data_IF_796936406481
#
_entry.id   IF_796936406481
#
_cell.length_a   1.000
_cell.length_b   1.000
_cell.length_c   1.000
_cell.angle_alpha   90.00
_cell.angle_beta   90.00
_cell.angle_gamma   90.00
#
_symmetry.space_group_name_H-M   'P 1'
#
loop_
_entity.id
_entity.type
_entity.pdbx_description
1 polymer ?
#
# COMPACT_ATOMS: atom_id res chain seq x y z
N UNK A 1 -11.64 9.95 -24.49
CA UNK A 1 -11.52 8.77 -24.93
C UNK A 1 -11.09 8.11 -23.83
N UNK A 2 -11.46 6.79 -23.61
CA UNK A 2 -11.53 5.50 -22.44
C UNK A 2 -10.70 4.43 -23.36
N UNK A 3 -9.49 3.99 -23.01
CA UNK A 3 -8.87 2.47 -23.24
C UNK A 3 -8.80 1.80 -22.20
N UNK A 4 -8.92 0.16 -22.11
CA UNK A 4 -8.84 -0.35 -21.38
C UNK A 4 -9.43 -1.89 -21.08
N UNK A 5 -8.63 -3.26 -20.79
CA UNK A 5 -9.28 -4.22 -20.73
C UNK A 5 -10.70 -4.16 -19.92
N UNK A 6 -11.78 -5.17 -20.33
CA UNK A 6 -13.31 -5.86 -19.94
C UNK A 6 -13.35 -5.07 -18.39
N UNK A 7 -12.83 -5.76 -17.53
CA UNK A 7 -13.18 -5.63 -16.63
C UNK A 7 -12.37 -4.14 -15.82
N UNK A 8 -11.86 -3.45 -16.51
CA UNK A 8 -11.32 -2.24 -15.84
C UNK A 8 -12.77 -1.08 -16.71
N UNK A 9 -13.33 -0.92 -17.68
CA UNK A 9 -14.41 -0.21 -18.45
C UNK A 9 -15.85 -0.54 -17.44
N UNK A 10 -16.02 -1.86 -17.63
CA UNK A 10 -17.21 -2.59 -17.24
C UNK A 10 -18.06 -2.19 -16.58
N UNK A 11 -17.56 -0.94 -15.65
CA UNK A 11 -18.58 -0.17 -14.80
C UNK A 11 -18.55 1.15 -15.20
N UNK A 12 -17.69 1.64 -16.28
CA UNK A 12 -17.68 3.01 -16.29
C UNK A 12 -17.91 3.43 -18.06
N UNK A 13 -18.53 2.48 -18.75
CA UNK A 13 -18.70 2.30 -19.99
C UNK A 13 -19.46 3.39 -20.42
N UNK A 14 -20.27 3.78 -19.86
CA UNK A 14 -21.20 5.51 -20.00
C UNK A 14 -20.37 6.87 -19.45
N UNK A 15 -19.32 6.67 -19.11
CA UNK A 15 -18.73 7.64 -18.44
C UNK A 15 -17.63 8.71 -19.67
N UNK A 16 -16.98 7.91 -20.48
CA UNK A 16 -16.51 8.43 -21.57
C UNK A 16 -17.22 8.64 -22.82
N UNK A 17 -16.87 9.96 -23.39
CA UNK A 17 -17.40 9.97 -24.62
C UNK A 17 -17.30 9.05 -25.84
N UNK A 18 -15.79 8.45 -25.31
CA UNK A 18 -15.72 7.32 -26.53
C UNK A 18 -14.86 6.35 -26.03
N UNK A 19 -15.33 5.03 -25.83
CA UNK A 19 -14.97 4.07 -25.54
C UNK A 19 -14.25 2.92 -26.46
N UNK A 20 -12.98 2.87 -26.10
CA UNK A 20 -12.12 1.70 -26.89
C UNK A 20 -11.69 0.10 -25.92
N UNK A 21 -12.34 -1.06 -26.49
CA UNK A 21 -12.08 -2.46 -25.78
C UNK A 21 -11.00 -2.76 -26.56
N UNK A 22 -9.82 -2.35 -26.26
CA UNK A 22 -8.69 -2.70 -26.86
C UNK A 22 -7.46 -3.12 -25.15
N UNK A 23 -6.70 -4.29 -25.67
CA UNK A 23 -5.63 -4.75 -24.85
C UNK A 23 -4.65 -2.98 -24.60
N UNK A 24 -4.09 -3.49 -23.09
CA UNK A 24 -2.79 -1.89 -22.58
C UNK A 24 -1.73 -2.71 -23.26
N UNK A 25 -1.87 -2.49 -24.89
CA UNK A 25 -0.24 -2.59 -25.21
C UNK A 25 0.45 -0.87 -26.01
N UNK A 26 1.40 -0.92 -26.40
CA UNK A 26 1.75 0.36 -26.83
C UNK A 26 1.38 0.54 -28.21
N UNK A 27 0.87 -0.40 -29.28
CA UNK A 27 0.69 -0.76 -30.78
C UNK A 27 -0.92 -0.10 -30.70
N UNK A 28 -1.90 -1.17 -29.59
CA UNK A 28 -3.13 -0.67 -29.32
C UNK A 28 -3.37 0.96 -29.33
N UNK A 29 -3.15 1.31 -28.31
CA UNK A 29 -3.17 2.53 -27.75
C UNK A 29 -2.67 3.63 -28.09
N UNK A 30 -1.41 3.74 -29.23
CA UNK A 30 -1.11 4.31 -29.92
C UNK A 30 -2.39 4.08 -31.98
N UNK A 31 -2.47 3.25 -31.87
CA UNK A 31 -4.04 3.34 -33.03
C UNK A 31 -4.93 3.56 -32.72
N UNK A 32 -5.38 3.81 -31.31
CA UNK A 32 -6.80 4.96 -30.70
C UNK A 32 -5.84 6.57 -30.86
N UNK A 33 -4.94 6.22 -30.61
CA UNK A 33 -4.58 8.17 -29.91
C UNK A 33 -4.16 8.54 -31.70
N UNK A 34 -3.59 7.61 -32.58
CA UNK A 34 -3.99 8.33 -34.49
C UNK A 34 -5.24 8.32 -34.74
N UNK A 35 -6.26 7.55 -34.01
CA UNK A 35 -7.89 7.75 -34.46
C UNK A 35 -8.16 9.25 -33.83
N UNK A 36 -8.01 9.52 -32.59
CA UNK A 36 -8.53 10.16 -31.72
C UNK A 36 -7.87 11.60 -31.73
N UNK A 37 -6.90 11.71 -32.17
CA UNK A 37 -5.67 12.58 -32.24
C UNK A 37 -6.11 13.83 -30.52
N UNK A 38 -5.75 12.92 -29.55
CA UNK A 38 -6.37 13.63 -28.59
C UNK A 38 -4.70 15.05 -27.94
N UNK A 39 -4.69 15.55 -27.54
CA UNK A 39 -3.95 16.48 -26.92
C UNK A 39 -2.50 16.11 -25.95
N UNK A 40 -3.12 14.73 -25.50
CA UNK A 40 -2.24 13.95 -24.44
C UNK A 40 -3.07 13.32 -23.75
N UNK A 41 -2.37 12.02 -23.38
CA UNK A 41 -2.74 10.81 -22.49
C UNK A 41 -2.72 10.82 -20.81
N UNK A 42 -3.47 10.55 -20.38
CA UNK A 42 -3.25 10.31 -18.93
C UNK A 42 -3.29 8.86 -18.77
N UNK A 43 -1.87 8.21 -18.16
CA UNK A 43 -1.46 7.16 -17.74
C UNK A 43 -1.89 6.59 -16.31
N UNK A 44 -1.75 7.77 -15.32
CA UNK A 44 -1.88 7.85 -13.80
C UNK A 44 -2.99 6.98 -13.24
N UNK A 45 -4.22 6.77 -13.99
CA UNK A 45 -5.45 6.51 -13.00
C UNK A 45 -5.68 4.46 -14.07
N UNK A 46 -4.94 4.10 -14.31
CA UNK A 46 -4.71 2.84 -15.20
C UNK A 46 -4.02 1.77 -14.40
N UNK A 47 -3.12 2.34 -13.27
CA UNK A 47 -2.82 1.16 -11.92
C UNK A 47 -1.23 0.94 -13.50
N UNK A 48 -0.71 -0.04 -12.76
CA UNK A 48 0.52 -0.17 -13.04
C UNK A 48 0.92 -0.71 -14.52
N UNK A 49 -0.31 -1.17 -14.87
CA UNK A 49 -0.01 -1.45 -16.57
C UNK A 49 0.14 -0.47 -17.70
N UNK A 50 -0.88 0.32 -17.38
CA UNK A 50 -1.14 1.95 -18.10
C UNK A 50 0.18 2.81 -17.79
N UNK A 51 0.67 2.84 -16.79
CA UNK A 51 1.92 3.43 -16.24
C UNK A 51 3.14 2.74 -16.93
N UNK A 52 3.27 1.40 -17.65
CA UNK A 52 4.68 1.16 -18.10
C UNK A 52 4.53 1.44 -19.23
N UNK A 53 3.35 1.72 -20.13
CA UNK A 53 3.02 2.63 -21.72
C UNK A 53 3.56 3.70 -21.84
N UNK A 54 3.82 4.42 -20.78
CA UNK A 54 4.41 5.95 -20.45
C UNK A 54 5.65 6.32 -21.27
N UNK A 55 6.40 5.57 -20.84
CA UNK A 55 7.79 5.53 -21.66
C UNK A 55 7.62 5.18 -23.34
N UNK A 56 6.95 4.33 -24.00
CA UNK A 56 6.86 4.10 -24.88
C UNK A 56 5.76 4.83 -25.88
N UNK A 57 5.00 5.77 -25.43
CA UNK A 57 4.48 6.71 -25.54
C UNK A 57 5.00 7.81 -26.00
N UNK A 58 5.68 8.48 -24.82
CA UNK A 58 6.69 9.50 -24.91
C UNK A 58 7.36 9.72 -25.87
N UNK A 59 8.05 8.20 -26.40
CA UNK A 59 9.01 7.93 -27.67
C UNK A 59 8.26 8.04 -28.78
N UNK A 60 7.15 7.53 -28.96
CA UNK A 60 6.41 8.03 -30.20
C UNK A 60 5.88 9.23 -29.86
N UNK A 61 6.44 10.53 -29.22
CA UNK A 61 6.11 11.54 -28.91
C UNK A 61 4.42 12.10 -28.93
N UNK A 62 3.88 11.05 -27.94
CA UNK A 62 2.61 11.21 -27.48
C UNK A 62 2.79 12.41 -25.81
N UNK A 63 2.31 13.11 -26.07
CA UNK A 63 2.06 14.01 -24.57
C UNK A 63 1.60 12.87 -23.58
N UNK A 64 2.51 13.34 -22.41
CA UNK A 64 2.05 12.31 -21.25
C UNK A 64 1.27 13.69 -20.25
N UNK A 65 -0.13 13.55 -19.92
CA UNK A 65 -0.74 14.45 -18.77
C UNK A 65 0.10 14.00 -17.73
N UNK A 66 0.29 14.33 -16.69
CA UNK A 66 0.45 13.93 -15.52
C UNK A 66 2.33 13.93 -15.62
N UNK A 67 2.89 12.65 -14.31
CA UNK A 67 4.19 12.76 -13.81
C UNK A 67 4.62 12.32 -15.14
N UNK A 68 6.02 12.43 -16.07
CA UNK A 68 6.57 12.32 -16.71
C UNK A 68 7.58 10.90 -16.79
N UNK A 69 7.50 10.15 -17.66
CA UNK A 69 7.94 9.06 -17.76
C UNK A 69 9.70 9.08 -16.96
N UNK A 70 9.83 9.56 -17.16
CA UNK A 70 11.48 9.58 -16.54
C UNK A 70 11.00 9.48 -15.14
N UNK A 71 10.33 10.32 -14.54
CA UNK A 71 10.12 10.21 -13.18
C UNK A 71 9.52 9.58 -12.55
N UNK A 72 8.67 8.66 -13.21
CA UNK A 72 7.86 7.75 -13.04
C UNK A 72 8.97 6.50 -12.78
N UNK A 73 9.70 6.30 -13.82
CA UNK A 73 10.78 5.65 -13.86
C UNK A 73 11.79 6.06 -12.53
N UNK A 74 12.08 6.92 -12.15
CA UNK A 74 13.15 7.63 -11.10
C UNK A 74 12.32 7.16 -9.98
N UNK A 75 11.19 7.17 -9.84
CA UNK A 75 10.51 6.41 -8.82
C UNK A 75 10.59 5.16 -8.03
N UNK A 76 10.51 4.03 -9.59
CA UNK A 76 10.75 2.45 -9.15
C UNK A 76 12.55 2.19 -9.38
N UNK A 77 13.15 2.75 -9.87
CA UNK A 77 14.30 2.64 -9.77
C UNK A 77 15.48 3.07 -8.44
N UNK A 78 15.50 1.88 -7.66
CA UNK A 78 16.36 2.01 -6.16
C UNK A 78 17.24 3.03 -6.10
N UNK A 79 17.96 3.33 -7.35
CA UNK A 79 19.34 3.98 -6.64
C UNK A 79 19.10 5.50 -6.80
N UNK A 80 18.23 6.15 -7.76
CA UNK A 80 17.88 7.25 -8.35
C UNK A 80 17.19 7.51 -7.28
N UNK A 81 15.74 6.40 -6.73
CA UNK A 81 14.55 6.67 -5.36
C UNK A 81 16.17 7.47 -4.05
N UNK A 82 17.04 6.14 -3.87
CA UNK A 82 17.81 6.29 -2.84
C UNK A 82 18.53 7.61 -2.36
N UNK A 83 19.08 8.25 -3.98
CA UNK A 83 19.32 9.58 -4.28
C UNK A 83 18.79 10.96 -3.50
N UNK A 84 17.55 10.11 -4.10
CA UNK A 84 16.33 11.69 -4.33
C UNK A 84 16.23 11.65 -2.59
N UNK A 85 16.16 10.59 -2.06
CA UNK A 85 16.12 10.44 -0.48
C UNK A 85 17.02 10.82 0.20
N UNK A 86 18.41 10.91 -0.04
CA UNK A 86 19.80 11.06 0.70
C UNK A 86 19.73 12.59 0.68
N UNK A 87 19.12 13.29 -0.37
CA UNK A 87 19.14 14.62 -0.77
C UNK A 87 18.60 15.49 0.38
N UNK A 88 17.18 14.95 0.50
CA UNK A 88 16.33 15.80 1.54
C UNK A 88 16.26 14.87 2.63
N UNK A 89 17.30 14.11 3.59
CA UNK A 89 17.64 13.21 4.63
C UNK A 89 16.50 12.65 5.07
N UNK A 90 15.62 11.81 3.87
CA UNK A 90 14.89 11.14 4.23
C UNK A 90 15.18 9.95 4.47
N UNK A 91 14.87 9.13 5.23
CA UNK A 91 15.32 7.45 5.97
C UNK A 91 14.29 6.78 4.85
N UNK A 92 15.43 5.50 4.67
CA UNK A 92 14.60 3.55 4.21
C UNK A 92 15.41 3.25 4.51
N UNK A 93 14.40 2.20 4.33
CA UNK A 93 15.32 0.61 4.76
C UNK A 93 16.28 0.81 4.30
N UNK A 94 17.59 -0.13 4.74
CA UNK A 94 18.90 -0.26 4.46
C UNK A 94 18.63 -1.53 3.93
N UNK A 95 19.25 -1.65 2.64
CA UNK A 95 19.64 -3.21 1.78
C UNK A 95 20.67 -3.23 0.72
N UNK A 96 20.64 -4.61 0.67
CA UNK A 96 22.06 -4.59 -0.44
C UNK A 96 20.99 -5.64 -2.14
N UNK A 97 21.69 -5.48 -2.89
CA UNK A 97 21.48 -5.79 -3.98
C UNK A 97 22.51 -7.08 -4.46
N UNK A 98 21.99 -8.20 -4.53
CA UNK A 98 22.97 -9.30 -4.38
C UNK A 98 22.20 -10.36 -5.77
N UNK A 99 23.55 -11.12 -6.00
CA UNK A 99 22.99 -12.11 -7.28
C UNK A 99 23.28 -13.68 -6.98
N UNK A 100 23.98 -14.01 -5.50
CA UNK A 100 24.52 -15.32 -5.19
C UNK A 100 23.68 -15.63 -3.91
N UNK A 101 23.41 -16.69 -3.42
CA UNK A 101 23.02 -16.88 -2.12
C UNK A 101 23.87 -16.97 -0.99
N UNK A 102 25.40 -17.12 -1.49
CA UNK A 102 26.67 -16.62 -0.13
C UNK A 102 26.13 -14.89 -0.33
N UNK A 103 26.15 -13.82 -0.89
CA UNK A 103 26.10 -12.81 -0.99
C UNK A 103 24.82 -12.37 -0.08
N UNK A 104 23.82 -13.16 -0.45
CA UNK A 104 22.48 -12.86 -0.14
C UNK A 104 22.70 -13.31 1.39
N UNK A 105 22.91 -14.17 1.80
CA UNK A 105 23.81 -14.58 3.72
C UNK A 105 24.28 -13.69 3.98
N UNK A 106 25.54 -12.96 3.59
CA UNK A 106 26.43 -12.23 4.08
C UNK A 106 25.88 -11.01 3.91
N UNK A 107 25.04 -10.04 3.06
CA UNK A 107 24.29 -9.19 3.24
C UNK A 107 23.01 -9.07 4.76
N UNK A 108 22.40 -10.46 4.71
CA UNK A 108 21.49 -10.67 5.89
C UNK A 108 22.12 -10.15 7.16
N UNK A 109 22.74 -11.31 7.34
CA UNK A 109 24.17 -10.79 8.90
C UNK A 109 24.88 -9.69 8.80
N UNK A 110 24.90 -9.09 7.79
CA UNK A 110 25.15 -7.24 7.70
C UNK A 110 24.05 -6.70 8.28
N UNK A 111 22.52 -6.58 7.57
CA UNK A 111 21.82 -5.91 8.18
C UNK A 111 21.24 -6.11 9.39
N UNK A 112 21.04 -7.56 9.95
CA UNK A 112 20.61 -7.99 11.01
C UNK A 112 19.31 -9.08 10.47
N UNK A 113 19.11 -9.84 11.09
CA UNK A 113 17.62 -10.69 10.95
C UNK A 113 16.60 -9.54 12.13
N UNK A 114 15.23 -9.82 11.73
CA UNK A 114 14.87 -10.37 9.82
C UNK A 114 15.09 -9.36 8.85
N UNK A 115 15.34 -10.12 7.81
CA UNK A 115 14.97 -9.05 6.42
C UNK A 115 14.11 -9.92 5.63
N UNK A 116 13.79 -8.88 4.36
CA UNK A 116 13.11 -8.91 3.46
C UNK A 116 13.82 -9.12 1.89
N UNK A 117 13.56 -10.21 1.90
CA UNK A 117 14.15 -10.68 0.56
C UNK A 117 13.02 -10.48 -0.57
N UNK A 118 13.38 -10.05 -1.59
CA UNK A 118 12.44 -10.06 -2.91
C UNK A 118 13.73 -9.63 -3.88
N UNK A 119 12.94 -9.93 -5.27
CA UNK A 119 13.47 -10.25 -6.51
C UNK A 119 13.59 -8.83 -6.96
N UNK A 120 14.21 -8.27 -7.67
CA UNK A 120 14.61 -6.81 -8.23
C UNK A 120 13.13 -6.58 -8.85
N UNK A 121 12.63 -7.18 -10.10
CA UNK A 121 11.25 -6.66 -10.30
C UNK A 121 10.23 -7.49 -9.86
N UNK A 122 9.61 -7.18 -9.24
CA UNK A 122 8.16 -7.91 -9.06
C UNK A 122 7.32 -6.86 -8.74
N UNK A 123 5.91 -6.95 -9.53
CA UNK A 123 4.91 -6.52 -9.22
C UNK A 123 3.29 -7.36 -8.74
N UNK A 124 3.46 -6.54 -7.26
CA UNK A 124 2.33 -6.58 -6.19
C UNK A 124 2.94 -8.02 -5.05
N UNK A 125 4.19 -7.41 -5.10
CA UNK A 125 4.78 -8.07 -3.94
C UNK A 125 4.82 -9.75 -4.38
N UNK A 126 4.70 -10.56 -5.35
CA UNK A 126 5.33 -11.92 -5.75
C UNK A 126 6.54 -12.73 -5.30
N UNK A 127 6.41 -13.72 -5.23
CA UNK A 127 8.33 -14.17 -4.46
C UNK A 127 8.51 -13.22 -3.42
N UNK A 128 8.05 -12.35 -2.45
CA UNK A 128 8.55 -12.20 -1.30
C UNK A 128 8.69 -12.57 -0.33
N UNK A 129 9.50 -12.71 0.79
CA UNK A 129 9.66 -13.50 2.11
C UNK A 129 10.32 -12.60 3.01
N UNK A 130 10.04 -12.68 4.51
CA UNK A 130 10.37 -12.40 5.35
C UNK A 130 11.62 -13.85 6.12
N UNK A 131 12.52 -13.15 5.73
CA UNK A 131 13.56 -14.46 6.45
C UNK A 131 13.88 -14.29 7.72
N UNK A 132 14.13 -15.04 8.73
CA UNK A 132 14.48 -15.00 10.17
C UNK A 132 15.69 -15.42 10.60
N UNK A 133 16.36 -16.58 9.62
CA UNK A 133 17.56 -17.18 9.61
C UNK A 133 18.28 -17.48 8.21
N UNK A 134 19.78 -17.88 8.48
CA UNK A 134 20.10 -17.98 6.76
C UNK A 134 19.38 -19.42 6.14
N UNK A 135 19.09 -19.56 6.61
CA UNK A 135 18.41 -21.30 5.95
C UNK A 135 17.23 -20.79 5.40
N UNK A 136 16.35 -19.87 5.54
CA UNK A 136 15.27 -19.21 4.66
C UNK A 136 15.68 -18.73 4.03
N UNK A 137 16.86 -18.57 3.39
CA UNK A 137 17.52 -17.16 2.66
C UNK A 137 18.09 -18.34 1.35
N UNK A 138 18.58 -19.34 1.87
CA UNK A 138 19.10 -20.35 1.09
C UNK A 138 18.48 -21.07 0.47
N UNK A 139 17.33 -21.50 0.90
CA UNK A 139 16.09 -22.08 0.83
C UNK A 139 15.40 -21.22 -0.70
N UNK A 140 14.92 -20.10 -0.33
CA UNK A 140 14.55 -19.00 -0.74
C UNK A 140 15.39 -18.85 -2.55
N UNK A 141 16.92 -18.18 -2.04
CA UNK A 141 17.37 -18.23 -3.47
C UNK A 141 17.71 -19.61 -4.22
N UNK A 142 17.59 -20.38 -3.56
CA UNK A 142 17.49 -22.00 -4.65
C UNK A 142 16.35 -22.20 -5.18
N UNK A 143 15.20 -21.94 -4.83
CA UNK A 143 13.55 -21.99 -5.47
C UNK A 143 13.66 -20.76 -6.57
N UNK A 144 14.51 -19.46 -6.52
CA UNK A 144 14.24 -18.59 -7.23
C UNK A 144 15.26 -18.46 -8.31
N UNK A 145 16.67 -19.34 -8.35
CA UNK A 145 17.87 -19.67 -8.99
C UNK A 145 16.86 -20.84 -9.98
N UNK A 146 16.08 -21.67 -9.30
CA UNK A 146 15.58 -22.79 -9.90
C UNK A 146 14.51 -22.53 -10.86
N UNK A 147 13.70 -21.05 -10.69
CA UNK A 147 12.61 -20.64 -11.91
C UNK A 147 13.59 -19.78 -13.26
N UNK A 148 14.88 -19.88 -13.38
CA UNK A 148 15.58 -19.11 -13.82
C UNK A 148 15.51 -17.98 -14.03
N UNK A 149 15.10 -16.62 -12.61
CA UNK A 149 15.57 -15.65 -12.93
C UNK A 149 16.70 -15.29 -12.80
N UNK A 150 17.44 -15.01 -13.45
CA UNK A 150 18.51 -14.17 -13.50
C UNK A 150 18.27 -12.60 -12.87
N UNK A 151 17.57 -12.78 -12.64
CA UNK A 151 17.31 -11.01 -12.02
C UNK A 151 18.00 -10.74 -10.60
N UNK A 152 18.97 -9.50 -10.32
CA UNK A 152 19.54 -9.52 -8.65
C UNK A 152 18.28 -9.57 -8.07
N UNK A 153 18.78 -9.99 -6.66
CA UNK A 153 17.90 -10.07 -5.09
C UNK A 153 17.77 -9.05 -4.49
N UNK A 154 17.21 -8.49 -4.16
CA UNK A 154 17.15 -7.31 -3.10
C UNK A 154 17.06 -7.94 -1.82
N UNK A 155 17.50 -7.70 -0.45
CA UNK A 155 17.79 -7.99 0.47
C UNK A 155 17.80 -6.52 1.80
N UNK A 156 16.47 -6.32 2.00
CA UNK A 156 16.11 -5.54 2.62
C UNK A 156 16.11 -5.61 4.47
N UNK A 157 16.39 -4.44 5.21
CA UNK A 157 16.53 -4.61 6.52
C UNK A 157 14.88 -4.71 6.90
N UNK A 158 14.13 -5.46 7.55
CA UNK A 158 12.68 -5.91 7.70
C UNK A 158 12.33 -4.92 9.10
N UNK A 159 11.46 -3.87 9.34
CA UNK A 159 11.63 -2.80 10.18
C UNK A 159 10.03 -3.19 10.72
N UNK A 160 10.12 -3.69 11.89
CA UNK A 160 8.76 -4.08 12.62
C UNK A 160 8.28 -2.93 13.50
N UNK A 161 7.65 -1.15 12.54
CA UNK A 161 7.11 -0.43 12.89
C UNK A 161 5.74 -0.95 12.50
N UNK A 162 4.89 0.55 12.86
CA UNK A 162 3.58 1.24 12.16
C UNK A 162 3.50 1.45 10.54
N UNK A 163 3.08 0.54 10.15
CA UNK A 163 2.44 1.06 8.30
C UNK A 163 1.54 2.48 8.32
N UNK A 164 1.95 3.36 7.31
CA UNK A 164 1.32 4.67 7.28
C UNK A 164 1.46 4.91 5.47
N UNK A 165 0.06 5.66 5.07
CA UNK A 165 0.20 5.67 3.66
C UNK A 165 -0.34 7.14 3.86
N UNK A 166 0.05 7.81 2.31
CA UNK A 166 -0.61 9.30 2.27
C UNK A 166 -0.94 9.14 0.97
N UNK A 167 -1.86 9.45 0.50
CA UNK A 167 -1.98 10.03 -1.29
C UNK A 167 -2.09 11.42 -1.26
N UNK A 168 -1.56 11.79 -1.53
CA UNK A 168 -1.25 13.36 -1.88
C UNK A 168 -1.97 13.80 -3.88
N UNK A 169 -1.95 15.03 -3.63
CA UNK A 169 -2.21 15.85 -5.53
C UNK A 169 -1.41 16.62 -5.04
N UNK A 170 -0.38 17.01 -6.36
CA UNK A 170 0.66 17.59 -6.86
C UNK A 170 0.43 18.57 -8.29
N UNK A 171 0.46 19.92 -7.84
CA UNK A 171 0.57 20.56 -9.04
C UNK A 171 2.17 21.13 -9.50
N UNK A 172 2.90 20.08 -9.35
CA UNK A 172 4.47 20.58 -9.41
C UNK A 172 5.35 21.97 -8.51
N UNK A 173 4.08 22.58 -7.85
CA UNK A 173 4.37 23.22 -6.52
C UNK A 173 3.74 23.57 -5.05
N UNK A 174 2.46 23.22 -5.44
CA UNK A 174 2.19 22.55 -3.80
C UNK A 174 1.45 21.42 -3.99
N UNK A 175 1.01 20.63 -3.07
CA UNK A 175 0.84 19.42 -2.50
C UNK A 175 -0.45 19.93 -1.49
N UNK A 176 -1.36 18.91 -1.50
CA UNK A 176 -2.26 18.74 -1.26
C UNK A 176 -2.66 17.26 -0.55
N UNK A 177 -2.77 16.39 0.55
CA UNK A 177 -2.82 15.96 1.04
C UNK A 177 -4.11 15.92 2.03
N UNK A 178 -5.15 14.91 1.44
CA UNK A 178 -6.54 14.74 1.46
C UNK A 178 -6.38 14.37 3.18
N UNK A 179 -5.46 13.32 3.45
CA UNK A 179 -5.31 12.30 5.14
C UNK A 179 -4.68 11.29 5.00
N UNK A 180 -3.78 11.16 5.86
CA UNK A 180 -3.24 10.06 6.28
C UNK A 180 -3.78 8.66 6.82
N UNK A 181 -3.69 7.71 6.42
CA UNK A 181 -3.71 6.48 7.04
C UNK A 181 -3.22 5.67 7.73
N UNK A 182 -3.24 4.92 8.52
CA UNK A 182 -2.32 3.92 9.51
C UNK A 182 -3.39 2.38 9.37
N UNK A 183 -2.11 1.24 8.77
CA UNK A 183 -3.04 0.23 8.82
C UNK A 183 -2.49 -0.70 10.19
N UNK A 184 -3.85 -1.16 10.11
CA UNK A 184 -3.98 -2.35 11.26
C UNK A 184 -3.37 -3.36 11.74
N UNK A 185 -2.16 -3.96 10.41
CA UNK A 185 -2.01 -5.23 10.74
C UNK A 185 -0.30 -4.90 10.74
N UNK A 186 0.35 -5.85 10.67
CA UNK A 186 2.31 -5.42 11.40
C UNK A 186 2.50 -5.23 9.36
N UNK A 187 3.99 -4.24 9.69
CA UNK A 187 4.54 -4.01 8.62
C UNK A 187 5.13 -5.60 7.47
N UNK A 188 4.99 -5.57 6.78
CA UNK A 188 5.61 -6.57 5.78
C UNK A 188 4.09 -7.45 4.95
N UNK A 189 3.08 -6.96 5.24
CA UNK A 189 1.45 -7.33 4.63
C UNK A 189 1.46 -6.54 3.47
N UNK A 190 1.15 -6.73 2.28
CA UNK A 190 0.65 -5.75 1.27
C UNK A 190 -0.39 -4.66 1.33
N UNK A 191 -0.32 -3.30 1.33
CA UNK A 191 -0.90 -2.42 1.65
C UNK A 191 -2.56 -2.52 1.25
N UNK A 192 -2.78 -3.54 -0.12
CA UNK A 192 -3.81 -3.92 -0.25
C UNK A 192 -4.64 -4.83 0.60
N UNK A 193 -3.72 -5.54 1.05
CA UNK A 193 -4.76 -6.63 2.33
C UNK A 193 -4.58 -5.89 3.36
N UNK A 194 -4.18 -4.86 3.87
CA UNK A 194 -4.82 -4.62 5.21
C UNK A 194 -5.32 -3.82 5.48
N UNK A 195 -6.17 -3.45 6.57
CA UNK A 195 -6.78 -2.79 7.14
C UNK A 195 -6.74 -1.19 7.29
N UNK A 196 -6.90 -0.23 6.61
CA UNK A 196 -6.57 1.00 6.65
C UNK A 196 -7.24 1.90 7.58
N UNK A 197 -6.93 2.75 8.37
CA UNK A 197 -7.64 3.25 9.09
C UNK A 197 -7.67 5.12 8.83
N UNK A 198 -8.61 5.97 8.63
CA UNK A 198 -8.38 7.05 8.63
C UNK A 198 -9.44 7.58 9.92
N UNK A 199 -8.52 8.76 10.41
CA UNK A 199 -7.48 9.39 10.90
C UNK A 199 -6.70 8.50 11.32
N UNK A 200 -5.12 8.28 10.91
CA UNK A 200 -4.34 7.81 11.70
C UNK A 200 -4.35 7.90 13.07
N UNK A 201 -4.51 6.56 14.17
CA UNK A 201 -4.79 6.86 15.74
C UNK A 201 -3.67 6.81 16.53
N UNK A 202 -2.52 6.42 16.30
CA UNK A 202 -1.17 6.11 16.99
C UNK A 202 -0.13 6.90 16.57
N UNK A 203 -0.63 7.71 15.82
CA UNK A 203 0.69 8.68 15.22
C UNK A 203 0.58 10.01 15.88
N UNK A 204 1.30 10.19 16.86
CA UNK A 204 1.79 11.60 17.36
C UNK A 204 2.04 12.66 16.52
N UNK A 205 1.56 13.96 16.91
CA UNK A 205 1.97 14.98 16.19
C UNK A 205 2.87 15.43 14.94
N UNK A 206 4.08 15.14 16.08
CA UNK A 206 5.55 14.95 15.27
C UNK A 206 5.58 14.26 14.13
N UNK A 207 5.18 13.21 14.46
CA UNK A 207 4.96 11.89 13.49
C UNK A 207 4.40 12.47 12.11
N UNK A 208 3.14 12.93 12.61
CA UNK A 208 2.12 13.56 11.40
C UNK A 208 2.69 14.53 10.47
N UNK A 209 3.47 15.77 11.53
CA UNK A 209 4.30 16.80 10.41
C UNK A 209 5.05 16.31 9.77
N UNK A 210 6.19 15.20 10.18
CA UNK A 210 7.20 14.67 9.23
C UNK A 210 6.59 14.35 8.15
N UNK A 211 5.62 12.99 8.38
CA UNK A 211 5.02 12.43 7.37
C UNK A 211 4.73 13.55 6.06
N UNK A 212 3.86 14.95 6.40
CA UNK A 212 3.14 15.95 5.56
C UNK A 212 4.42 16.46 4.84
N UNK A 213 5.60 17.08 5.35
CA UNK A 213 6.97 17.25 5.35
C UNK A 213 7.93 16.48 4.12
N UNK A 214 7.58 15.48 4.40
CA UNK A 214 8.24 14.20 3.56
C UNK A 214 7.23 13.78 2.44
N UNK A 215 6.32 13.79 2.27
CA UNK A 215 5.22 13.71 1.25
C UNK A 215 5.74 14.79 0.66
N UNK A 216 5.98 16.00 0.93
CA UNK A 216 5.99 17.65 -0.05
C UNK A 216 7.39 17.35 -0.60
N UNK A 217 7.84 16.70 0.15
CA UNK A 217 9.64 16.83 -0.35
C UNK A 217 9.76 15.69 -1.45
N UNK A 218 9.33 14.32 -1.81
CA UNK A 218 8.87 13.27 -2.48
C UNK A 218 8.53 14.34 -3.51
N UNK A 219 6.88 14.54 -3.35
CA UNK A 219 6.16 14.83 -4.43
C UNK A 219 6.47 15.69 -5.70
N UNK A 220 7.50 16.82 -4.67
CA UNK A 220 8.07 17.61 -5.46
C UNK A 220 9.61 17.38 -6.20
N UNK A 221 10.48 16.89 -5.65
CA UNK A 221 11.46 16.19 -6.00
C UNK A 221 11.06 15.21 -7.28
N UNK A 222 10.25 14.36 -7.17
CA UNK A 222 9.75 13.20 -8.50
C UNK A 222 8.87 14.33 -9.26
N UNK A 223 8.82 15.48 -9.33
CA UNK A 223 8.10 16.33 -10.45
C UNK A 223 6.63 15.97 -10.68
N UNK A 224 6.11 15.58 -9.62
CA UNK A 224 4.98 15.27 -9.53
C UNK A 224 3.86 16.17 -10.18
N UNK A 225 2.81 15.61 -11.14
CA UNK A 225 1.68 16.35 -11.62
C UNK A 225 0.21 15.54 -11.73
N UNK A 226 -0.08 15.40 -10.31
CA UNK A 226 -1.53 14.80 -10.40
C UNK A 226 -0.81 14.11 -9.55
N UNK A 227 -1.47 12.98 -8.84
CA UNK A 227 -1.72 12.07 -7.76
C UNK A 227 -0.57 11.36 -7.67
N UNK A 228 -0.20 10.96 -6.26
CA UNK A 228 1.12 10.00 -5.71
C UNK A 228 0.44 9.71 -4.79
N UNK A 229 1.18 7.85 -4.49
CA UNK A 229 0.96 7.19 -3.30
C UNK A 229 2.45 7.28 -2.59
N UNK A 230 2.61 7.01 -1.30
CA UNK A 230 3.66 7.28 -0.75
C UNK A 230 3.17 6.16 0.59
N UNK A 231 4.29 5.54 0.88
CA UNK A 231 4.13 4.25 1.89
C UNK A 231 5.35 4.21 3.28
N UNK A 232 4.92 4.62 4.34
CA UNK A 232 5.48 4.59 5.60
C UNK A 232 6.10 3.38 6.20
N UNK A 233 7.18 3.85 6.88
CA UNK A 233 6.85 2.69 8.04
C UNK A 233 7.55 3.38 9.45
N UNK A 234 6.49 3.85 10.46
CA UNK A 234 6.94 4.88 11.37
C UNK A 234 7.97 3.74 12.82
N UNK A 235 9.36 3.85 12.80
CA UNK A 235 9.95 2.57 13.52
C UNK A 235 11.02 3.68 14.43
N UNK A 236 10.95 3.09 15.66
CA UNK A 236 11.41 3.90 16.63
C UNK A 236 11.44 5.81 16.57
N UNK A 237 10.30 6.13 16.59
CA UNK A 237 9.53 7.52 16.53
C UNK A 237 10.41 8.48 15.02
N UNK A 238 11.10 7.59 14.39
CA UNK A 238 11.44 7.60 12.85
C UNK A 238 10.35 7.47 11.70
N UNK A 239 10.44 8.39 10.70
CA UNK A 239 9.74 7.86 9.59
C UNK A 239 10.08 7.64 8.43
N UNK A 240 10.46 6.20 7.88
CA UNK A 240 11.11 5.63 7.00
C UNK A 240 9.86 5.38 5.59
N UNK A 241 10.55 5.88 4.38
CA UNK A 241 10.26 5.45 3.07
C UNK A 241 9.71 4.35 2.52
N UNK A 242 8.89 3.75 2.28
CA UNK A 242 9.07 2.11 1.58
C UNK A 242 8.94 2.38 0.15
N UNK A 243 8.08 3.15 -0.26
CA UNK A 243 7.85 3.56 -1.78
C UNK A 243 6.73 4.53 -2.39
N UNK A 244 7.32 5.12 -3.60
CA UNK A 244 6.37 6.27 -3.84
C UNK A 244 5.82 6.23 -5.49
N UNK A 245 4.86 5.85 -5.78
CA UNK A 245 4.10 5.66 -6.70
C UNK A 245 2.92 6.84 -7.41
N UNK A 246 3.92 7.44 -8.39
CA UNK A 246 3.73 8.44 -9.00
C UNK A 246 2.19 8.53 -9.55
N UNK A 247 1.02 8.17 -9.20
CA UNK A 247 -0.28 7.11 -9.58
C UNK A 247 -1.16 7.37 -9.05
N UNK A 248 -2.45 7.03 -9.47
CA UNK A 248 -3.56 6.67 -8.58
C UNK A 248 -3.57 5.32 -7.76
N UNK A 249 -3.74 5.43 -6.30
CA UNK A 249 -3.64 4.12 -5.61
C UNK A 249 -5.30 3.72 -5.53
N UNK A 250 -5.32 2.76 -4.60
CA UNK A 250 -6.44 1.87 -4.07
C UNK A 250 -7.35 2.38 -3.38
N UNK A 251 -6.59 3.21 -2.34
CA UNK A 251 -7.28 4.17 -1.33
C UNK A 251 -7.77 5.46 -2.15
N UNK A 252 -7.12 5.97 -3.09
CA UNK A 252 -8.00 7.15 -3.68
C UNK A 252 -9.29 7.15 -3.90
N UNK A 253 -10.03 6.25 -4.33
CA UNK A 253 -11.29 6.18 -4.32
C UNK A 253 -12.19 6.22 -2.47
N UNK A 254 -11.44 5.55 -1.47
CA UNK A 254 -11.39 5.51 0.03
C UNK A 254 -11.58 6.85 0.48
N UNK A 255 -10.49 8.08 0.07
CA UNK A 255 -10.05 8.79 1.05
C UNK A 255 -11.08 10.00 0.46
N UNK A 256 -11.11 10.15 -0.60
CA UNK A 256 -11.59 11.10 -1.56
C UNK A 256 -13.54 10.83 -0.99
N UNK A 257 -14.06 10.19 -1.18
CA UNK A 257 -14.96 9.75 -0.35
C UNK A 257 -15.08 10.15 1.27
N UNK A 258 -14.23 9.69 2.24
CA UNK A 258 -14.42 9.81 3.10
C UNK A 258 -13.79 11.32 3.65
N UNK A 259 -13.17 12.21 2.79
CA UNK A 259 -12.51 13.45 3.36
C UNK A 259 -13.63 14.77 2.25
N UNK A 260 -14.56 14.01 1.38
CA UNK A 260 -14.77 15.23 0.41
C UNK A 260 -14.12 15.84 -0.29
N UNK A 261 -12.68 15.17 -0.17
CA UNK A 261 -11.80 16.19 -1.34
C UNK A 261 -12.14 14.95 -2.93
N UNK A 262 -12.55 15.74 -4.16
CA UNK A 262 -12.78 14.83 -5.00
C UNK A 262 -11.16 14.60 -5.62
N UNK A 263 -10.16 13.88 -5.12
CA UNK A 263 -9.07 13.87 -5.95
C UNK A 263 -9.03 13.73 -7.20
N UNK A 264 -9.25 13.25 -8.14
CA UNK A 264 -9.78 12.69 -9.24
C UNK A 264 -9.76 13.62 -9.84
N UNK A 265 -10.86 14.31 -9.59
CA UNK A 265 -10.97 15.98 -10.56
C UNK A 265 -9.61 16.71 -10.33
N UNK A 266 -9.15 16.88 -8.84
CA UNK A 266 -8.62 17.91 -8.55
C UNK A 266 -7.17 17.77 -9.64
N UNK A 267 -6.89 16.25 -9.11
CA UNK A 267 -5.76 15.84 -10.22
C UNK A 267 -5.90 15.94 -11.41
N UNK A 268 -6.99 16.05 -12.27
CA UNK A 268 -7.20 15.98 -13.90
C UNK A 268 -6.88 17.89 -13.87
N UNK A 269 -7.28 18.85 -13.18
CA UNK A 269 -7.04 19.95 -13.31
C UNK A 269 -5.68 20.94 -12.87
N UNK A 270 -5.18 19.47 -11.95
CA UNK A 270 -3.63 19.88 -11.78
C UNK A 270 -3.06 19.47 -13.25
N UNK A 271 -2.90 18.45 -14.44
CA UNK A 271 -2.43 18.33 -15.14
C UNK A 271 -2.75 19.34 -16.33
N UNK A 272 -3.50 19.53 -15.87
CA UNK A 272 -4.47 20.71 -17.14
C UNK A 272 -4.29 22.59 -16.76
N UNK A 273 -3.17 22.33 -15.66
CA UNK A 273 -2.60 23.71 -15.42
C UNK A 273 -2.85 24.51 -14.45
N UNK A 274 -4.37 24.42 -13.62
CA UNK A 274 -4.65 24.46 -12.42
C UNK A 274 -3.72 24.49 -11.53
N UNK A 275 -4.23 25.88 -10.40
CA UNK A 275 -2.97 25.42 -9.50
C UNK A 275 -3.84 24.84 -7.83
N UNK A 276 -3.28 24.16 -7.30
CA UNK A 276 -4.18 23.34 -5.46
C UNK A 276 -4.40 24.63 -5.34
N UNK A 277 -3.73 25.59 -5.21
CA UNK A 277 -4.00 26.88 -3.90
C UNK A 277 -5.28 27.75 -4.22
N UNK A 278 -5.63 27.48 -5.56
CA UNK A 278 -6.84 28.30 -6.32
C UNK A 278 -8.14 27.33 -6.60
N UNK A 279 -8.04 26.16 -6.21
CA UNK A 279 -9.20 24.91 -6.09
C UNK A 279 -9.98 24.82 -4.95
N UNK A 280 -10.02 25.61 -3.85
CA UNK A 280 -10.75 25.93 -2.66
C UNK A 280 -10.49 24.81 -1.77
N UNK A 281 -9.57 23.78 -1.87
CA UNK A 281 -9.31 23.21 -1.02
C UNK A 281 -8.25 23.00 0.36
N UNK A 282 -7.10 23.97 -0.22
CA UNK A 282 -5.90 24.51 0.59
C UNK A 282 -4.55 23.57 0.09
N UNK A 283 -3.37 23.80 0.59
CA UNK A 283 -2.61 22.71 0.61
C UNK A 283 -1.93 22.54 2.16
N UNK A 284 -1.33 21.56 1.94
CA UNK A 284 -0.72 20.75 2.96
C UNK A 284 -2.23 19.67 3.63
N UNK A 285 -1.58 19.22 4.69
CA UNK A 285 -2.81 18.58 5.13
C UNK A 285 -3.96 19.22 5.42
N UNK A 286 -4.94 18.05 4.28
CA UNK A 286 -6.94 18.83 4.83
C UNK A 286 -7.48 18.24 6.35
N UNK A 287 -8.34 19.53 6.39
CA UNK A 287 -8.79 19.28 7.60
C UNK A 287 -9.11 17.69 7.95
N UNK A 288 -9.07 17.21 8.90
CA UNK A 288 -9.25 15.90 9.76
C UNK A 288 -11.02 15.80 9.29
N UNK A 289 -11.21 14.58 9.33
CA UNK A 289 -13.17 14.27 9.55
C UNK A 289 -13.62 14.40 10.98
N UNK A 290 -14.49 14.28 11.64
CA UNK A 290 -14.93 14.46 12.90
C UNK A 290 -15.13 12.78 13.09
N UNK A 291 -14.97 11.92 12.27
CA UNK A 291 -15.47 10.27 12.16
C UNK A 291 -14.61 9.43 11.58
N UNK A 292 -14.14 8.01 12.33
CA UNK A 292 -13.08 7.20 12.00
C UNK A 292 -13.44 6.61 10.68
N UNK A 293 -12.95 6.36 9.56
CA UNK A 293 -13.36 5.31 8.48
C UNK A 293 -12.27 4.31 8.45
N UNK A 294 -12.41 3.24 7.82
CA UNK A 294 -11.87 2.23 7.78
C UNK A 294 -12.24 1.55 6.08
N UNK A 295 -11.12 1.24 5.31
CA UNK A 295 -11.01 0.45 4.36
C UNK A 295 -10.30 -1.32 5.14
N UNK A 296 -11.74 -2.08 4.79
CA UNK A 296 -11.18 -3.64 4.81
C UNK A 296 -11.19 -4.30 3.65
N UNK A 297 -9.77 -4.93 3.69
CA UNK A 297 -10.07 -5.53 2.51
C UNK A 297 -11.17 -6.97 1.75
N UNK A 298 -11.21 -7.30 1.09
CA UNK A 298 -12.00 -8.62 0.63
C UNK A 298 -11.81 -9.73 0.06
N UNK A 299 -11.62 -10.81 0.29
CA UNK A 299 -10.88 -12.07 0.29
C UNK A 299 -11.35 -13.23 -0.39
N UNK A 300 -11.38 -13.80 -1.65
CA UNK A 300 -12.13 -15.06 -2.31
C UNK A 300 -11.24 -15.99 -2.15
N UNK A 301 -10.81 -16.27 -1.23
CA UNK A 301 -10.27 -17.31 -0.67
C UNK A 301 -11.52 -18.93 -0.57
N UNK A 302 -12.39 -18.40 -0.41
CA UNK A 302 -13.98 -19.08 0.37
C UNK A 302 -14.39 -19.85 -1.62
N UNK A 303 -13.77 -19.18 -2.52
CA UNK A 303 -13.84 -19.80 -4.12
C UNK A 303 -12.73 -20.40 -4.44
N UNK A 304 -11.63 -20.58 -3.64
CA UNK A 304 -10.78 -20.94 -4.41
C UNK A 304 -9.81 -22.49 -3.38
N UNK A 305 -10.04 -23.88 -3.73
CA UNK A 305 -9.34 -24.59 -3.32
C UNK A 305 -8.01 -24.55 -3.21
N UNK A 306 -7.45 -25.28 -1.77
CA UNK A 306 -6.22 -25.19 -1.64
C UNK A 306 -4.60 -23.85 -1.69
N UNK A 307 -5.16 -22.83 -1.35
CA UNK A 307 -4.70 -21.16 -1.60
C UNK A 307 -4.46 -21.12 0.02
N UNK A 308 -3.12 -20.53 0.16
CA UNK A 308 -2.36 -20.14 1.37
C UNK A 308 -3.49 -18.69 1.60
N UNK A 309 -4.05 -18.80 2.75
CA UNK A 309 -4.85 -17.67 3.16
C UNK A 309 -3.50 -16.58 4.55
N UNK A 310 -2.65 -16.98 4.36
CA UNK A 310 -1.84 -16.26 5.28
C UNK A 310 -1.33 -14.96 4.54
N UNK A 311 -1.56 -13.81 4.72
CA UNK A 311 -1.12 -12.51 4.31
C UNK A 311 0.15 -12.18 4.37
N UNK A 312 0.76 -11.51 3.58
CA UNK A 312 2.10 -11.31 3.66
C UNK A 312 2.43 -10.37 2.11
N UNK A 313 4.03 -10.08 1.79
CA UNK A 313 3.72 -9.16 1.03
C UNK A 313 3.43 -8.86 -0.59
N UNK A 314 2.71 -10.05 -0.51
CA UNK A 314 2.08 -10.46 -2.20
C UNK A 314 0.59 -9.98 -1.66
N UNK A 315 0.00 -9.48 -2.55
CA UNK A 315 -1.33 -8.82 -2.20
C UNK A 315 -2.14 -10.38 -2.55
N UNK A 316 -3.10 -10.41 -2.36
CA UNK A 316 -4.56 -11.92 -2.39
C UNK A 316 -5.62 -10.73 -2.21
N UNK A 317 -5.85 -9.78 -1.83
CA UNK A 317 -7.47 -9.35 -2.11
C UNK A 317 -7.58 -8.85 -2.79
N UNK A 318 -8.76 -9.19 -3.27
CA UNK A 318 -10.31 -9.04 -4.67
C UNK A 318 -11.07 -7.69 -4.71
N UNK A 319 -11.02 -7.40 -3.38
CA UNK A 319 -11.80 -6.31 -3.44
C UNK A 319 -11.64 -5.33 -1.90
N UNK A 320 -12.37 -4.41 -1.63
CA UNK A 320 -12.33 -3.36 -0.10
C UNK A 320 -13.90 -3.22 -0.08
N UNK A 321 -14.07 -2.89 0.99
CA UNK A 321 -15.44 -1.89 1.70
C UNK A 321 -15.16 -0.95 2.51
N UNK A 322 -16.04 0.17 2.97
CA UNK A 322 -15.82 1.22 3.83
C UNK A 322 -16.53 0.60 5.21
N UNK A 323 -16.19 1.15 6.58
CA UNK A 323 -16.45 0.94 7.17
C UNK A 323 -16.65 2.37 8.22
N UNK A 324 -17.55 2.90 8.84
CA UNK A 324 -17.07 4.52 9.16
C UNK A 324 -18.30 4.22 10.24
N UNK A 325 -17.71 4.98 11.54
CA UNK A 325 -17.74 5.30 12.99
C UNK A 325 -17.59 6.41 13.62
N UNK A 326 -18.53 6.73 15.07
CA UNK A 326 -17.92 7.82 15.46
C UNK A 326 -16.80 7.48 16.58
N UNK A 327 -16.39 6.16 16.42
CA UNK A 327 -15.18 5.96 17.09
C UNK A 327 -14.58 4.15 16.21
N UNK A 328 -13.07 4.43 16.32
CA UNK A 328 -12.56 3.53 15.80
C UNK A 328 -13.18 1.79 15.95
N UNK A 329 -13.67 1.53 16.69
CA UNK A 329 -14.11 0.05 17.26
C UNK A 329 -15.16 -0.36 16.37
N UNK A 330 -16.17 0.90 16.34
CA UNK A 330 -17.22 0.65 15.42
C UNK A 330 -17.00 0.88 14.02
N UNK A 331 -15.80 1.54 13.25
CA UNK A 331 -15.83 1.80 12.24
C UNK A 331 -15.45 0.20 11.83
N UNK A 332 -14.11 -0.36 12.47
CA UNK A 332 -13.66 -1.56 12.03
C UNK A 332 -14.65 -2.39 12.10
N UNK A 333 -15.63 -2.31 13.07
CA UNK A 333 -16.54 -3.76 13.13
C UNK A 333 -17.81 -3.75 12.04
N UNK A 334 -18.20 -2.54 11.60
CA UNK A 334 -18.79 -1.86 9.91
C UNK A 334 -18.31 -1.99 8.69
N UNK A 335 -17.00 -1.95 8.92
CA UNK A 335 -16.01 -2.71 7.98
C UNK A 335 -16.08 -4.21 7.61
N UNK A 336 -15.63 -4.57 8.73
CA UNK A 336 -15.34 -6.23 9.08
C UNK A 336 -16.96 -7.03 8.55
N UNK A 337 -17.90 -6.57 9.27
CA UNK A 337 -19.17 -7.28 8.85
C UNK A 337 -19.68 -6.82 7.08
N UNK A 338 -19.40 -5.11 6.63
CA UNK A 338 -19.25 -5.28 5.35
C UNK A 338 -18.45 -5.93 4.58
N UNK A 339 -17.45 -6.67 4.55
CA UNK A 339 -16.01 -7.48 3.86
C UNK A 339 -16.69 -9.09 3.80
N UNK A 340 -17.99 -8.92 4.96
CA UNK A 340 -18.39 -10.73 5.35
C UNK A 340 -18.30 -11.59 6.06
N UNK A 341 -17.33 -10.88 7.10
CA UNK A 341 -17.39 -11.31 8.33
C UNK A 341 -18.52 -11.36 9.54
N UNK A 342 -18.66 -12.97 9.57
CA UNK A 342 -19.69 -13.38 10.56
C UNK A 342 -19.34 -12.96 11.99
N UNK A 343 -19.53 -11.83 12.82
CA UNK A 343 -19.84 -12.05 14.00
C UNK A 343 -20.68 -12.72 14.72
N UNK A 344 -20.02 -13.39 15.87
CA UNK A 344 -21.11 -14.60 16.55
C UNK A 344 -21.02 -13.73 17.73
N UNK A 345 -22.11 -13.52 18.90
CA UNK A 345 -22.41 -13.15 19.75
C UNK A 345 -22.07 -14.17 20.97
N UNK A 346 -22.07 -15.56 20.60
CA UNK A 346 -22.09 -16.98 21.25
C UNK A 346 -20.95 -17.80 20.91
N UNK A 347 -20.58 -18.73 22.05
CA UNK A 347 -19.60 -20.00 21.42
C UNK A 347 -18.37 -20.19 21.86
N UNK A 348 -17.83 -20.83 21.32
CA UNK A 348 -15.91 -20.98 22.10
C UNK A 348 -15.24 -20.20 21.28
N UNK A 349 -13.43 -19.44 21.82
CA UNK A 349 -12.96 -18.81 21.34
C UNK A 349 -11.92 -19.61 21.54
N UNK A 350 -10.79 -20.31 20.64
CA UNK A 350 -9.70 -20.45 20.71
C UNK A 350 -7.65 -19.86 20.81
N UNK A 351 -7.63 -19.91 22.33
CA UNK A 351 -6.20 -18.87 22.19
C UNK A 351 -5.16 -19.20 22.20
N UNK A 352 -4.17 -19.25 20.94
CA UNK A 352 -2.55 -19.74 20.87
C UNK A 352 -2.22 -18.37 20.31
N UNK A 353 -1.07 -18.41 21.74
CA UNK A 353 -0.12 -17.40 21.15
C UNK A 353 0.97 -17.43 21.41
N UNK A 354 2.37 -16.74 20.99
CA UNK A 354 3.60 -17.17 22.10
C UNK A 354 3.33 -16.09 23.22
N UNK A 355 4.58 -16.40 23.45
CA UNK A 355 4.89 -16.21 25.59
C UNK A 355 5.10 -14.67 25.11
N UNK A 356 5.24 -13.82 24.09
CA UNK A 356 5.69 -12.86 24.34
C UNK A 356 3.83 -11.91 24.27
N UNK A 357 2.85 -12.28 23.57
CA UNK A 357 1.57 -11.96 23.32
C UNK A 357 0.77 -12.59 24.68
N UNK A 358 1.02 -12.92 25.48
CA UNK A 358 -0.26 -13.92 26.27
C UNK A 358 -0.63 -12.75 27.41
N UNK A 359 0.30 -11.71 27.70
CA UNK A 359 -0.10 -10.50 28.70
C UNK A 359 -1.78 -9.71 27.67
N UNK A 360 -1.21 -9.26 26.62
CA UNK A 360 -2.17 -8.44 25.60
C UNK A 360 -3.41 -10.17 25.26
N UNK A 361 -3.49 -11.92 25.12
CA UNK A 361 -3.92 -11.95 24.43
C UNK A 361 -5.20 -12.40 26.42
N UNK A 362 -4.66 -12.56 27.34
CA UNK A 362 -5.50 -12.88 28.66
C UNK A 362 -6.46 -11.66 28.78
N UNK A 363 -5.95 -9.95 28.58
CA UNK A 363 -7.11 -8.99 28.29
C UNK A 363 -7.95 -9.35 27.18
N UNK A 364 -7.77 -9.48 26.36
CA UNK A 364 -8.44 -9.69 25.50
C UNK A 364 -9.75 -11.02 25.61
N UNK A 365 -9.28 -12.42 26.11
CA UNK A 365 -9.75 -13.08 26.43
C UNK A 365 -10.99 -13.12 27.49
N UNK A 366 -10.01 -12.14 28.51
CA UNK A 366 -10.81 -11.82 29.52
C UNK A 366 -12.49 -10.89 29.57
N UNK A 367 -12.02 -10.08 28.41
CA UNK A 367 -13.19 -9.14 27.54
C UNK A 367 -14.82 -10.56 26.89
N UNK A 368 -13.81 -11.10 26.17
CA UNK A 368 -15.03 -12.58 26.10
C UNK A 368 -15.33 -13.27 26.64
N UNK A 369 -14.67 -13.55 27.58
CA UNK A 369 -15.29 -13.94 28.75
C UNK A 369 -16.90 -13.10 29.09
N UNK A 370 -16.26 -12.26 29.53
CA UNK A 370 -17.21 -10.87 30.07
C UNK A 370 -18.53 -11.16 29.09
N UNK A 371 -18.32 -11.50 27.95
CA UNK A 371 -19.48 -11.60 26.91
C UNK A 371 -20.27 -12.40 26.54
N UNK A 372 -19.83 -13.57 27.45
CA UNK A 372 -20.35 -15.08 27.77
C UNK A 372 -20.15 -15.83 26.70
N UNK A 373 -18.40 -16.39 26.13
CA UNK A 373 -18.25 -16.95 24.94
C UNK A 373 -17.14 -17.69 26.26
N UNK A 374 -17.22 -19.16 25.77
CA UNK A 374 -16.33 -20.07 26.26
C UNK A 374 -14.74 -20.01 25.64
N UNK A 375 -13.99 -19.68 26.90
CA UNK A 375 -12.32 -19.42 26.48
C UNK A 375 -11.45 -21.24 26.08
N UNK A 376 -11.34 -21.33 24.97
CA UNK A 376 -9.92 -22.61 24.86
C UNK A 376 -8.97 -22.20 24.88
N UNK A 377 -7.88 -22.73 25.40
CA UNK A 377 -6.33 -22.34 24.93
C UNK A 377 -5.50 -23.28 24.70
N UNK A 378 -4.25 -23.53 24.41
CA UNK A 378 -3.26 -24.35 24.17
C UNK A 378 -2.94 -24.42 25.39
N UNK A 379 -1.87 -25.79 26.11
CA UNK A 379 -1.71 -25.95 26.99
C UNK A 379 -0.59 -24.42 27.95
N UNK A 380 -0.09 -23.99 27.17
CA UNK A 380 1.15 -22.94 27.73
C UNK A 380 0.54 -21.67 27.65
N UNK A 381 -0.62 -21.57 26.66
CA UNK A 381 -1.61 -20.42 26.72
C UNK A 381 -2.58 -20.51 28.11
N UNK A 382 -2.85 -21.62 28.53
CA UNK A 382 -4.13 -22.21 29.44
C UNK A 382 -3.42 -21.27 30.77
N UNK A 383 -2.16 -21.75 31.00
CA UNK A 383 -1.26 -21.99 31.92
C UNK A 383 -1.30 -20.22 32.88
N UNK A 384 -0.65 -19.73 31.55
CA UNK A 384 -0.85 -18.06 31.91
C UNK A 384 -1.96 -17.23 32.35
N UNK A 385 -2.80 -18.02 31.38
CA UNK A 385 -5.16 -17.37 31.47
C UNK A 385 -5.00 -18.11 33.82
N UNK A 386 -5.06 -19.46 33.18
CA UNK A 386 -5.12 -19.65 35.22
C UNK A 386 -4.34 -18.59 35.90
N UNK A 387 -3.11 -18.60 35.83
CA UNK A 387 -1.88 -17.54 36.36
C UNK A 387 -2.49 -16.47 36.76
N UNK A 388 -3.26 -15.41 36.03
CA UNK A 388 -4.45 -14.22 35.94
C UNK A 388 -5.82 -14.62 36.15
N UNK A 389 -5.81 -15.77 36.67
CA UNK A 389 -7.16 -15.59 37.15
C UNK A 389 -8.56 -16.02 36.13
N UNK A 390 -8.15 -16.38 34.91
CA UNK A 390 -9.31 -16.66 33.62
C UNK A 390 -8.94 -18.48 33.87
N UNK A 391 -10.28 -18.91 33.77
CA UNK A 391 -10.67 -20.29 34.11
C UNK A 391 -11.49 -21.28 33.04
#
# INVERSE_FOLDING_TARGET
SLVGSEMCIRDSFDTADRLYFEPLTAEDVLGVIATEKPVGVVAAFGGQTAIKLTHALEQAGVRIMGTSADMIDAAEDRERFDAAMEKYGIKRAKGRTVMTSEEAVAAANELGYPVLVRPSYVLGGQNMIIAYQDSDIVEYMRIILAQGIENPVLIDQYLMGIEAEADAICDGTDVLIPGIMEHVERSGIHSGDSIAVYPAWNLTGAMTQRLIEVTRQIALELGTLGLINIQYIVYHNEVYVIEANPRASRTVPYISKVTGVPMVDLAVRAMLGEKIRDMGYGTGLYRQSPYYAVKVPCFSFEKLADVDTHLGPEMKSTGEVLGIGTNLQEAIFKGLVAAGYKMRHQGGILVSVRDKDKPEAIDCARKFAKLGFNIFATPGTARAMQEHGLY
#
